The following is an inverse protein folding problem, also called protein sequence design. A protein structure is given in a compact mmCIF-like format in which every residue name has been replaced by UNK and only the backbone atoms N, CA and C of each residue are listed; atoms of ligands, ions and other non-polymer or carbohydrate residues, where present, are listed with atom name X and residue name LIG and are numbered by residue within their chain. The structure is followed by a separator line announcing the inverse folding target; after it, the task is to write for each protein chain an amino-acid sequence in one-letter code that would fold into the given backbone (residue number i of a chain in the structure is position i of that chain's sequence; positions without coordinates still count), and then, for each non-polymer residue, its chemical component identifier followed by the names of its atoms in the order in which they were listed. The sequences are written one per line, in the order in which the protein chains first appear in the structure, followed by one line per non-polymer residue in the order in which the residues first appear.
data_IF_164672260248
#
_entry.id   IF_164672260248
#
_cell.length_a   1.000
_cell.length_b   1.000
_cell.length_c   1.000
_cell.angle_alpha   90.00
_cell.angle_beta   90.00
_cell.angle_gamma   90.00
#
_symmetry.space_group_name_H-M   'P 1'
#
loop_
_entity.id
_entity.type
_entity.pdbx_description
1 polymer ?
#
# COMPACT_ATOMS: atom_id res chain seq x y z
N UNK A 1 -1.99 4.64 -12.08
CA UNK A 1 -2.74 4.38 -13.05
C UNK A 1 -4.35 4.34 -11.88
N UNK A 2 -5.16 5.24 -12.73
CA UNK A 2 -6.59 5.15 -12.37
C UNK A 2 -7.42 3.25 -11.93
N UNK A 3 -7.94 2.84 -11.36
CA UNK A 3 -9.02 1.72 -11.52
C UNK A 3 -10.09 1.77 -12.06
N UNK A 4 -10.27 2.97 -12.85
CA UNK A 4 -11.29 2.98 -14.23
C UNK A 4 -10.68 3.50 -15.06
N UNK A 5 -11.49 3.44 -16.32
CA UNK A 5 -10.57 3.53 -17.40
C UNK A 5 -10.82 5.49 -17.93
N UNK A 6 -9.44 6.07 -18.14
CA UNK A 6 -9.40 7.46 -18.23
C UNK A 6 -10.73 8.30 -19.25
N UNK A 7 -11.40 6.95 -20.46
CA UNK A 7 -11.96 7.52 -20.79
C UNK A 7 -13.50 7.75 -20.70
N UNK A 8 -13.67 7.38 -19.63
CA UNK A 8 -14.99 7.07 -19.41
C UNK A 8 -15.10 8.66 -17.92
N UNK A 9 -13.79 8.81 -17.35
CA UNK A 9 -13.47 9.81 -15.96
C UNK A 9 -13.95 11.29 -16.69
N UNK A 10 -14.92 11.79 -16.00
CA UNK A 10 -14.90 13.34 -15.84
C UNK A 10 -13.30 13.69 -16.03
N UNK A 11 -12.80 14.79 -16.85
CA UNK A 11 -11.55 15.44 -16.92
C UNK A 11 -11.22 15.82 -15.82
N UNK A 12 -11.83 16.41 -15.08
CA UNK A 12 -11.99 17.35 -13.47
C UNK A 12 -10.99 16.38 -12.97
N UNK A 13 -11.49 14.71 -12.57
CA UNK A 13 -10.42 13.63 -11.79
C UNK A 13 -9.23 14.09 -12.08
N UNK A 14 -8.59 13.88 -13.50
CA UNK A 14 -7.30 13.40 -14.27
C UNK A 14 -6.33 15.05 -13.95
N UNK A 15 -7.34 16.40 -13.86
CA UNK A 15 -6.52 17.25 -13.79
C UNK A 15 -6.25 17.58 -12.09
N UNK A 16 -7.20 17.25 -11.06
CA UNK A 16 -6.80 16.90 -9.51
C UNK A 16 -5.75 16.58 -9.37
N UNK A 17 -5.73 14.83 -9.66
CA UNK A 17 -4.15 14.09 -9.96
C UNK A 17 -3.14 15.03 -10.36
N UNK A 18 -2.95 15.45 -11.24
CA UNK A 18 -1.91 15.73 -12.11
C UNK A 18 -1.23 17.30 -11.49
N UNK A 19 -2.48 18.08 -10.30
CA UNK A 19 -2.11 19.05 -9.92
C UNK A 19 -1.79 18.59 -8.55
N UNK A 20 -1.85 17.35 -8.00
CA UNK A 20 -1.32 16.66 -7.11
C UNK A 20 0.01 16.33 -7.21
N UNK A 21 0.27 15.82 -8.24
CA UNK A 21 1.62 14.87 -8.58
C UNK A 21 2.67 16.55 -8.80
N UNK A 22 2.48 17.71 -9.24
CA UNK A 22 2.84 18.65 -9.30
C UNK A 22 3.23 19.39 -7.82
N UNK A 23 2.50 19.61 -6.78
CA UNK A 23 2.98 19.70 -5.52
C UNK A 23 3.76 18.63 -4.88
N UNK A 24 3.60 17.18 -5.54
CA UNK A 24 3.94 16.42 -4.60
C UNK A 24 5.58 16.36 -4.93
N UNK A 25 5.62 16.45 -6.38
CA UNK A 25 7.17 16.66 -7.07
C UNK A 25 7.70 17.86 -7.04
N UNK A 26 7.26 18.61 -6.20
CA UNK A 26 8.17 20.19 -6.27
C UNK A 26 8.24 20.38 -7.57
N UNK A 27 7.53 20.47 -8.21
CA UNK A 27 7.70 20.95 -10.02
C UNK A 27 6.98 22.56 -9.36
N UNK A 28 5.95 22.54 -8.58
CA UNK A 28 5.60 23.61 -7.91
C UNK A 28 4.82 24.60 -6.67
N UNK A 29 5.15 25.17 -6.03
CA UNK A 29 5.06 25.56 -4.44
C UNK A 29 3.68 25.34 -3.68
N UNK A 30 2.90 25.88 -4.71
CA UNK A 30 1.44 25.95 -4.24
C UNK A 30 0.27 25.57 -4.72
N UNK A 31 -0.95 25.39 -4.19
CA UNK A 31 -2.15 24.51 -5.09
C UNK A 31 -2.68 25.30 -6.09
N UNK A 32 -2.86 26.58 -6.07
CA UNK A 32 -3.32 27.98 -6.97
C UNK A 32 -2.58 27.73 -8.12
N UNK A 33 -1.01 27.38 -7.91
CA UNK A 33 -0.20 27.08 -9.18
C UNK A 33 -0.38 25.79 -9.52
N UNK A 34 -0.42 24.75 -8.95
CA UNK A 34 -0.53 23.71 -9.42
C UNK A 34 -2.41 23.45 -10.58
N UNK A 35 -3.45 23.87 -9.95
CA UNK A 35 -4.46 23.69 -10.57
C UNK A 35 -4.46 24.88 -11.67
N UNK A 36 -3.60 25.97 -11.66
CA UNK A 36 -3.57 26.50 -13.00
C UNK A 36 -2.54 25.92 -14.05
N UNK A 37 -1.68 25.26 -13.65
CA UNK A 37 -0.90 24.41 -14.82
C UNK A 37 -1.88 23.29 -14.90
N UNK A 38 -2.57 22.50 -14.24
CA UNK A 38 -3.44 21.09 -14.76
C UNK A 38 -4.65 21.73 -15.49
N UNK A 39 -4.97 23.42 -15.38
CA UNK A 39 -6.01 23.89 -16.04
C UNK A 39 -7.57 23.35 -15.36
N UNK A 40 -7.23 23.48 -14.08
CA UNK A 40 -8.52 23.48 -13.18
C UNK A 40 -8.71 24.43 -12.20
N UNK A 41 -9.54 24.69 -12.54
CA UNK A 41 -10.10 26.27 -11.51
C UNK A 41 -9.49 25.50 -9.93
N UNK A 42 -9.56 26.71 -9.09
CA UNK A 42 -9.25 26.14 -7.29
C UNK A 42 -10.09 26.22 -6.77
N UNK A 43 -11.58 26.50 -6.85
CA UNK A 43 -12.38 25.85 -6.18
C UNK A 43 -12.56 24.32 -6.38
N UNK A 44 -12.47 23.82 -7.97
CA UNK A 44 -12.81 22.65 -8.23
C UNK A 44 -11.48 22.04 -7.83
N UNK A 45 -10.37 22.38 -7.71
CA UNK A 45 -9.82 21.76 -6.87
C UNK A 45 -9.52 21.51 -5.56
N UNK A 46 -9.97 22.26 -4.79
CA UNK A 46 -10.07 22.24 -3.27
C UNK A 46 -11.78 21.43 -3.15
N UNK A 47 -12.56 21.24 -3.94
CA UNK A 47 -13.60 20.77 -3.89
C UNK A 47 -13.16 19.49 -3.53
N UNK A 48 -12.52 18.90 -4.50
CA UNK A 48 -12.10 17.23 -5.22
C UNK A 48 -10.89 16.53 -4.49
N UNK A 49 -9.92 17.89 -3.78
CA UNK A 49 -8.74 17.52 -3.69
C UNK A 49 -8.79 16.22 -2.51
N UNK A 50 -9.39 16.14 -1.52
CA UNK A 50 -9.59 15.25 -0.42
C UNK A 50 -10.45 13.91 -0.81
N UNK A 51 -10.91 14.13 -1.79
CA UNK A 51 -11.55 12.68 -2.72
C UNK A 51 -11.23 11.93 -3.37
N UNK A 52 -9.87 12.78 -4.69
CA UNK A 52 -9.73 11.94 -5.32
C UNK A 52 -8.21 11.58 -5.21
N UNK A 53 -8.00 10.39 -5.12
CA UNK A 53 -6.93 9.78 -4.96
C UNK A 53 -5.70 9.26 -5.97
N UNK A 54 -4.79 9.15 -6.46
CA UNK A 54 -4.13 8.60 -7.28
C UNK A 54 -4.61 7.11 -6.83
N UNK A 55 -4.88 6.17 -7.80
CA UNK A 55 -4.73 4.79 -7.50
C UNK A 55 -3.16 4.23 -7.07
N UNK A 56 -2.19 4.18 -6.33
CA UNK A 56 -1.23 3.55 -6.32
C UNK A 56 -1.43 2.17 -6.14
N UNK A 57 -1.57 1.81 -7.35
CA UNK A 57 -0.66 0.52 -7.41
C UNK A 57 1.00 0.31 -7.07
N UNK A 58 0.50 0.80 -5.36
CA UNK A 58 2.03 0.65 -4.91
C UNK A 58 1.70 -0.70 -4.91
N UNK A 59 3.80 -1.37 -5.34
CA UNK A 59 3.75 -2.64 -5.48
C UNK A 59 4.01 -2.92 -3.41
N UNK A 60 3.08 -3.25 -3.07
CA UNK A 60 3.09 -3.98 -1.83
C UNK A 60 3.00 -5.32 -2.73
N UNK A 61 4.59 -5.40 -2.43
CA UNK A 61 4.96 -7.22 -2.48
C UNK A 61 4.05 -8.11 -1.59
N UNK A 62 3.06 -8.93 -2.37
CA UNK A 62 1.80 -9.35 -2.16
C UNK A 62 2.18 -9.72 -0.70
N UNK A 63 1.35 -9.10 0.30
CA UNK A 63 1.47 -9.80 1.53
C UNK A 63 0.55 -10.82 1.65
N UNK A 64 1.18 -11.92 2.16
CA UNK A 64 0.83 -13.31 1.81
C UNK A 64 1.11 -13.62 3.24
N UNK A 65 -0.05 -14.12 3.56
CA UNK A 65 0.11 -15.07 4.96
C UNK A 65 0.47 -16.73 5.11
N UNK A 66 1.08 -17.45 5.61
CA UNK A 66 1.72 -18.44 5.64
C UNK A 66 1.39 -19.16 7.10
N UNK A 67 0.22 -19.91 6.92
CA UNK A 67 -0.12 -21.45 7.94
C UNK A 67 0.32 -22.14 8.36
N UNK A 68 1.12 -22.32 9.42
CA UNK A 68 1.81 -23.70 9.56
C UNK A 68 1.46 -24.59 11.14
N UNK A 69 1.58 -25.69 10.94
CA UNK A 69 1.46 -26.40 12.68
C UNK A 69 3.14 -27.20 12.64
N UNK A 70 3.34 -25.97 13.95
CA UNK A 70 4.54 -26.37 14.56
C UNK A 70 4.58 -27.55 15.54
N UNK A 71 5.38 -28.07 15.67
CA UNK A 71 5.55 -28.90 16.73
C UNK A 71 6.43 -28.46 18.26
N UNK A 72 5.49 -28.15 19.16
CA UNK A 72 6.29 -27.40 20.36
C UNK A 72 7.32 -28.21 21.23
N UNK A 73 8.15 -27.59 20.14
CA UNK A 73 9.93 -28.38 20.67
C UNK A 73 10.86 -27.08 20.92
N UNK A 74 11.79 -26.53 21.35
CA UNK A 74 12.74 -25.96 21.61
C UNK A 74 13.22 -25.78 19.99
N UNK A 75 13.25 -24.43 19.69
CA UNK A 75 13.90 -24.07 17.97
C UNK A 75 13.23 -23.79 17.06
N UNK A 76 11.96 -24.97 17.67
CA UNK A 76 11.56 -25.25 15.83
C UNK A 76 10.56 -23.74 15.84
N UNK A 77 10.11 -23.11 15.92
CA UNK A 77 9.89 -21.36 15.47
C UNK A 77 10.78 -20.88 14.71
N UNK A 78 11.95 -20.88 15.88
CA UNK A 78 13.51 -20.11 15.47
C UNK A 78 13.79 -20.89 14.16
N UNK A 79 13.71 -21.88 13.79
CA UNK A 79 14.45 -22.84 12.22
C UNK A 79 13.21 -22.03 11.10
N UNK A 80 12.64 -22.11 11.32
CA UNK A 80 11.36 -21.25 10.41
C UNK A 80 11.65 -20.27 10.18
N UNK A 81 11.90 -19.41 10.79
CA UNK A 81 11.73 -17.90 10.96
C UNK A 81 13.05 -17.58 10.11
N UNK A 82 14.17 -18.22 10.50
CA UNK A 82 15.47 -18.57 9.75
C UNK A 82 15.49 -18.72 7.98
N UNK A 83 14.43 -19.88 7.88
CA UNK A 83 14.71 -19.90 6.43
C UNK A 83 13.38 -18.97 5.84
N UNK A 84 12.32 -18.42 6.36
CA UNK A 84 12.18 -17.45 5.42
C UNK A 84 13.21 -16.01 5.82
N UNK A 85 14.24 -15.79 6.68
CA UNK A 85 15.15 -15.16 6.65
C UNK A 85 16.33 -15.13 5.30
N UNK A 86 16.63 -16.52 5.32
CA UNK A 86 17.22 -16.94 4.11
C UNK A 86 17.12 -17.21 3.42
N UNK A 87 15.49 -16.90 2.57
CA UNK A 87 14.70 -16.68 1.35
C UNK A 87 14.51 -14.97 1.32
N UNK A 88 15.17 -14.02 1.47
CA UNK A 88 14.92 -12.57 1.85
C UNK A 88 13.54 -12.08 1.98
N UNK A 89 12.92 -13.37 2.68
CA UNK A 89 11.68 -12.86 3.15
C UNK A 89 11.45 -11.41 4.25
N UNK A 90 10.78 -10.63 4.57
CA UNK A 90 10.52 -9.54 5.34
C UNK A 90 9.21 -9.88 5.52
N UNK A 91 9.59 -10.27 6.85
CA UNK A 91 8.24 -10.77 8.32
C UNK A 91 7.75 -9.76 8.96
N UNK A 92 6.48 -9.16 8.83
CA UNK A 92 5.61 -8.34 9.37
C UNK A 92 5.11 -8.60 10.75
N UNK A 93 5.00 -10.05 10.46
CA UNK A 93 3.85 -10.40 11.79
C UNK A 93 4.67 -11.82 12.10
N UNK A 94 4.15 -11.81 13.58
CA UNK A 94 4.30 -13.56 13.59
C UNK A 94 3.51 -13.70 15.04
N UNK A 95 2.36 -14.43 14.66
CA UNK A 95 1.70 -14.79 15.56
C UNK A 95 1.10 -16.46 15.90
N UNK A 96 1.79 -17.31 17.30
CA UNK A 96 1.54 -18.22 17.42
C UNK A 96 0.73 -18.64 18.78
N UNK A 97 -0.37 -19.37 18.36
CA UNK A 97 -1.25 -19.83 19.13
C UNK A 97 0.10 -20.55 20.50
N UNK A 98 -1.12 -20.76 21.75
CA UNK A 98 -0.79 -21.38 22.83
C UNK A 98 -1.11 -23.07 21.95
N UNK A 99 0.24 -23.48 22.35
CA UNK A 99 0.05 -25.29 22.52
C UNK A 99 -0.77 -26.27 22.28
N UNK A 100 -1.56 -26.74 21.51
CA UNK A 100 -2.60 -27.85 22.05
C UNK A 100 -2.11 -29.39 21.41
N UNK A 101 -1.90 -30.39 22.09
CA UNK A 101 -1.51 -32.07 22.11
C UNK A 101 -0.24 -31.97 21.57
N UNK A 102 0.91 -30.55 21.69
CA UNK A 102 2.24 -30.42 21.74
C UNK A 102 2.61 -29.85 20.07
N UNK A 103 1.56 -29.54 19.37
CA UNK A 103 1.83 -28.99 18.36
C UNK A 103 0.64 -26.82 18.74
N UNK A 104 1.37 -26.05 17.93
CA UNK A 104 0.95 -24.85 17.80
C UNK A 104 0.54 -24.31 16.60
N UNK A 105 -0.31 -23.57 16.05
CA UNK A 105 -0.77 -23.09 15.06
C UNK A 105 -0.09 -21.84 14.91
N UNK A 106 0.74 -21.16 13.67
CA UNK A 106 1.84 -20.66 13.52
C UNK A 106 1.17 -19.84 12.26
N UNK A 107 0.78 -18.29 12.36
CA UNK A 107 0.43 -17.19 10.83
C UNK A 107 1.56 -16.59 10.66
N UNK A 108 2.40 -16.66 9.93
CA UNK A 108 3.86 -15.43 9.49
C UNK A 108 3.08 -14.78 8.36
#
# INVERSE_FOLDING_TARGET
MLLVDSSVLPKVFSQVLEAKELLASGKVSTAAEAARVAGISRSAFYKYRDAVYPYESRGIGRIITVYLELRDKPGVLSGVLSEFANAGANILTVNQNIPLKGRALVSI
#
